data_IF_135996128749
#
_entry.id   IF_135996128749
#
_cell.length_a   1.000
_cell.length_b   1.000
_cell.length_c   1.000
_cell.angle_alpha   90.00
_cell.angle_beta   90.00
_cell.angle_gamma   90.00
#
_symmetry.space_group_name_H-M   'P 1'
#
loop_
_entity.id
_entity.type
_entity.pdbx_description
1 polymer ?
#
# COMPACT_ATOMS: atom_id res chain seq x y z
N UNK A 1 12.09 31.05 11.85
CA UNK A 1 11.39 29.94 12.49
C UNK A 1 10.98 29.02 11.38
N UNK A 2 11.29 27.55 11.76
CA UNK A 2 10.85 26.48 10.70
C UNK A 2 9.47 26.46 10.39
N UNK A 3 8.94 26.43 9.11
CA UNK A 3 7.62 25.88 9.67
C UNK A 3 7.37 24.49 9.67
N UNK A 4 6.59 24.48 10.58
CA UNK A 4 5.98 22.69 10.90
C UNK A 4 5.31 22.40 10.07
N UNK A 5 5.33 21.23 9.42
CA UNK A 5 4.68 20.65 8.52
C UNK A 5 3.75 20.04 8.70
N UNK A 6 2.65 20.16 9.30
CA UNK A 6 1.64 19.38 9.92
C UNK A 6 0.74 18.94 9.00
N UNK A 7 0.53 17.57 8.78
CA UNK A 7 -0.49 16.99 7.99
C UNK A 7 0.28 16.31 6.21
N UNK A 8 2.04 16.21 6.53
CA UNK A 8 2.60 15.71 5.46
C UNK A 8 2.11 13.86 5.52
N UNK A 9 2.24 13.39 4.75
CA UNK A 9 2.09 11.38 4.42
C UNK A 9 3.24 11.60 4.78
N UNK A 10 3.45 10.33 5.89
CA UNK A 10 4.96 10.17 7.15
C UNK A 10 5.95 9.36 5.98
N UNK A 11 4.92 8.28 5.31
CA UNK A 11 5.74 7.52 4.49
C UNK A 11 5.37 7.58 2.86
N UNK A 12 6.14 7.45 2.07
CA UNK A 12 6.40 7.37 0.76
C UNK A 12 6.28 5.86 0.74
N UNK A 13 5.03 4.70 -0.18
CA UNK A 13 5.21 3.73 -0.14
C UNK A 13 6.14 2.99 -1.29
N UNK A 14 6.71 2.28 -1.59
CA UNK A 14 7.44 1.57 -2.75
C UNK A 14 6.51 0.68 -3.83
N UNK A 15 6.96 0.29 -4.51
CA UNK A 15 6.44 -1.11 -5.27
C UNK A 15 6.26 -1.80 -4.96
N UNK A 16 7.24 -2.45 -3.85
CA UNK A 16 6.95 -3.71 -2.90
C UNK A 16 6.13 -3.47 -1.88
N UNK A 17 5.88 -2.18 -1.33
CA UNK A 17 5.22 -2.06 -0.43
C UNK A 17 3.62 -2.50 -1.05
N UNK A 18 3.45 -1.62 -2.13
CA UNK A 18 1.80 -1.74 -3.07
C UNK A 18 1.72 -3.76 -3.16
N UNK A 19 3.00 -4.65 -3.77
CA UNK A 19 2.98 -6.05 -3.74
C UNK A 19 2.06 -6.09 -2.52
N UNK A 20 3.15 -6.20 -1.33
CA UNK A 20 2.43 -6.65 -0.05
C UNK A 20 1.08 -6.18 0.34
N UNK A 21 0.86 -4.91 -0.18
CA UNK A 21 -0.77 -4.61 0.24
C UNK A 21 -1.58 -5.13 -0.43
N UNK A 22 -1.37 -6.30 -1.89
CA UNK A 22 -2.26 -6.86 -2.93
C UNK A 22 -1.99 -7.91 -1.98
N UNK A 23 -0.63 -8.41 -1.43
CA UNK A 23 -0.90 -9.75 -0.79
C UNK A 23 -1.99 -10.13 0.39
N UNK A 24 -1.64 -8.75 1.50
CA UNK A 24 -2.51 -8.36 2.78
C UNK A 24 -4.21 -8.84 2.22
N UNK A 25 -4.29 -7.99 1.03
CA UNK A 25 -5.95 -7.57 1.04
C UNK A 25 -6.36 -9.09 0.57
N UNK A 26 -5.65 -9.52 -0.26
CA UNK A 26 -5.86 -11.14 -0.60
C UNK A 26 -5.83 -12.17 0.58
N UNK A 27 -5.00 -11.79 1.42
CA UNK A 27 -5.28 -12.71 3.31
C UNK A 27 -6.67 -12.31 3.99
N UNK A 28 -7.04 -11.16 3.00
CA UNK A 28 -8.42 -10.63 3.59
C UNK A 28 -8.27 -9.58 4.99
N UNK A 29 -7.16 -8.94 5.19
CA UNK A 29 -6.77 -8.04 5.70
C UNK A 29 -7.71 -6.61 5.00
N UNK A 30 -8.26 -6.09 6.67
CA UNK A 30 -8.57 -4.68 6.77
C UNK A 30 -8.16 -3.42 5.75
N UNK A 31 -8.54 -2.89 4.84
CA UNK A 31 -7.89 -1.87 4.67
C UNK A 31 -6.92 -0.38 5.25
N UNK A 32 -8.04 -0.47 6.96
CA UNK A 32 -7.56 0.85 7.55
C UNK A 32 -6.01 -0.24 8.65
N UNK A 33 -6.62 -1.79 8.96
CA UNK A 33 -5.10 -2.21 9.27
C UNK A 33 -4.21 -2.19 8.52
N UNK A 34 -4.13 -2.78 7.15
CA UNK A 34 -3.15 -2.22 6.07
C UNK A 34 -2.56 -1.12 6.30
N UNK A 35 -3.40 0.01 6.40
CA UNK A 35 -2.96 1.30 6.25
C UNK A 35 -2.38 2.16 7.68
N UNK A 36 -2.68 1.30 8.99
CA UNK A 36 -2.21 1.28 10.66
C UNK A 36 -0.43 0.80 10.10
N UNK A 37 -0.71 -0.62 9.82
CA UNK A 37 0.50 -1.15 9.59
C UNK A 37 2.03 -0.17 8.42
N UNK A 38 1.50 0.09 7.65
CA UNK A 38 1.98 0.96 6.65
C UNK A 38 2.62 2.17 7.11
N UNK A 39 1.83 2.68 8.05
CA UNK A 39 1.90 4.11 8.97
C UNK A 39 1.49 5.31 7.27
N UNK A 40 0.29 4.99 7.00
CA UNK A 40 -0.01 5.48 5.52
C UNK A 40 -2.02 6.00 5.86
N UNK A 41 -2.26 6.88 5.16
CA UNK A 41 -3.32 7.15 5.48
C UNK A 41 -4.43 5.81 4.24
N UNK A 42 -5.67 5.26 4.33
CA UNK A 42 -6.16 4.76 3.98
C UNK A 42 -6.38 4.84 2.33
N UNK A 43 -6.72 5.87 2.35
CA UNK A 43 -6.71 6.91 1.13
C UNK A 43 -5.60 6.30 0.22
N UNK A 44 -4.44 5.99 0.32
CA UNK A 44 -2.89 5.27 -0.17
C UNK A 44 -3.74 3.90 -0.39
N UNK A 45 -4.17 2.92 0.39
CA UNK A 45 -4.32 1.48 0.01
C UNK A 45 -5.66 1.41 -0.56
N UNK A 46 -6.52 2.52 -0.54
CA UNK A 46 -7.43 2.43 -2.05
C UNK A 46 -7.13 2.67 -2.99
N UNK A 47 -6.00 3.75 -3.58
CA UNK A 47 -4.97 4.21 -4.42
C UNK A 47 -4.70 2.72 -4.87
N UNK A 48 -3.52 2.06 -4.16
CA UNK A 48 -3.03 0.63 -4.63
C UNK A 48 -4.06 -0.37 -5.29
N UNK A 49 -5.36 -0.70 -4.26
CA UNK A 49 -6.32 -1.29 -4.51
C UNK A 49 -6.84 -1.22 -5.68
N UNK A 50 -7.35 0.28 -6.12
CA UNK A 50 -7.78 0.25 -7.55
C UNK A 50 -7.06 0.80 -8.18
N UNK A 51 -5.72 0.34 -8.66
CA UNK A 51 -5.13 1.14 -9.72
C UNK A 51 -4.22 1.47 -9.89
N UNK A 52 -5.12 2.74 -9.16
CA UNK A 52 -4.52 4.48 -9.39
C UNK A 52 -2.66 4.79 -8.92
N UNK A 53 -2.45 3.47 -8.01
CA UNK A 53 -0.97 3.74 -7.92
C UNK A 53 -0.43 2.66 -7.79
N UNK A 54 1.06 2.49 -8.30
CA UNK A 54 1.08 0.89 -8.58
C UNK A 54 1.08 0.10 -9.37
N UNK A 55 -0.34 0.16 -10.31
CA UNK A 55 -1.31 -0.68 -11.24
C UNK A 55 -0.73 -2.25 -11.37
N UNK A 56 1.02 -2.28 -11.75
CA UNK A 56 1.74 -3.56 -11.72
C UNK A 56 1.36 -4.11 -10.70
N UNK A 57 1.69 -3.56 -9.49
CA UNK A 57 1.71 -4.30 -8.39
C UNK A 57 0.79 -5.50 -8.00
N UNK A 58 -0.24 -5.42 -8.72
CA UNK A 58 -1.54 -6.23 -8.55
C UNK A 58 -0.93 -7.62 -8.87
N UNK A 59 -0.60 -7.22 -10.57
CA UNK A 59 0.12 -8.45 -11.10
C UNK A 59 1.29 -9.00 -10.14
N UNK A 60 2.27 -8.55 -10.20
CA UNK A 60 3.66 -9.26 -9.63
C UNK A 60 3.06 -10.10 -8.43
N UNK A 61 2.16 -9.47 -7.34
CA UNK A 61 1.96 -10.51 -6.29
C UNK A 61 1.03 -11.47 -6.97
N UNK A 62 0.47 -11.58 -7.75
CA UNK A 62 -0.19 -12.61 -8.72
C UNK A 62 1.04 -13.59 -8.89
N UNK A 63 1.89 -13.35 -9.69
CA UNK A 63 3.17 -13.74 -9.89
C UNK A 63 4.28 -14.64 -8.99
N UNK A 64 4.28 -13.81 -7.67
CA UNK A 64 4.68 -14.59 -6.66
C UNK A 64 4.08 -15.98 -6.20
N UNK A 65 2.76 -15.87 -6.50
CA UNK A 65 2.39 -17.20 -5.76
C UNK A 65 3.00 -18.70 -6.67
N UNK A 66 3.19 -18.22 -7.95
CA UNK A 66 3.69 -19.64 -9.01
C UNK A 66 5.05 -19.82 -8.46
N UNK A 67 5.87 -19.43 -7.84
CA UNK A 67 7.05 -20.25 -7.14
C UNK A 67 7.18 -20.63 -6.07
N UNK A 68 5.90 -20.50 -5.20
CA UNK A 68 5.95 -21.42 -3.87
C UNK A 68 4.92 -22.56 -4.04
#
# INVERSE_FOLDING_TARGET
MAKLNYGQPSRQLTIEDAVQVWVMLRRGWLQSRIAAHFDVNSGRISEIKTGRRFPEASQIALHCKKAA
#
